data_IF_548692063267
#
_entry.id   IF_548692063267
#
_cell.length_a   1.000
_cell.length_b   1.000
_cell.length_c   1.000
_cell.angle_alpha   90.00
_cell.angle_beta   90.00
_cell.angle_gamma   90.00
#
_symmetry.space_group_name_H-M   'P 1'
#
loop_
_entity.id
_entity.type
_entity.pdbx_description
1 polymer ?
#
# COMPACT_ATOMS: atom_id res chain seq x y z
N UNK A 1 21.23 -15.62 5.70
CA UNK A 1 19.74 -15.27 5.43
C UNK A 1 19.03 -15.45 6.36
N UNK A 2 18.28 -14.79 7.35
CA UNK A 2 17.43 -14.44 8.61
C UNK A 2 16.58 -15.02 7.60
N UNK A 3 16.02 -16.50 8.31
CA UNK A 3 14.45 -16.42 8.14
C UNK A 3 13.45 -15.39 8.79
N UNK A 4 12.68 -14.78 7.81
CA UNK A 4 11.52 -13.82 8.85
C UNK A 4 10.54 -14.86 9.09
N UNK A 5 10.00 -14.35 9.76
CA UNK A 5 8.84 -15.26 10.35
C UNK A 5 7.87 -14.08 10.62
N UNK A 6 6.18 -14.02 9.82
CA UNK A 6 5.11 -13.80 10.35
C UNK A 6 4.69 -13.48 11.72
N UNK A 7 5.08 -14.72 12.01
CA UNK A 7 4.55 -15.10 13.47
C UNK A 7 4.97 -14.63 14.58
N UNK A 8 5.89 -14.39 14.30
CA UNK A 8 7.19 -13.74 15.29
C UNK A 8 6.49 -11.82 15.25
N UNK A 9 6.56 -11.32 13.76
CA UNK A 9 6.16 -9.86 13.89
C UNK A 9 4.73 -9.77 14.38
N UNK A 10 3.88 -10.42 14.24
CA UNK A 10 2.57 -10.78 15.12
C UNK A 10 2.63 -10.74 16.26
N UNK A 11 3.25 -11.60 17.03
CA UNK A 11 3.89 -11.76 18.58
C UNK A 11 4.13 -10.57 19.30
N UNK A 12 5.13 -10.05 18.72
CA UNK A 12 5.88 -8.96 18.94
C UNK A 12 5.50 -7.39 18.73
N UNK A 13 4.40 -7.34 18.17
CA UNK A 13 4.01 -5.79 17.28
C UNK A 13 2.39 -6.15 18.05
N UNK A 14 2.42 -5.80 19.25
CA UNK A 14 0.43 -5.63 19.58
C UNK A 14 0.21 -4.45 19.36
N UNK A 15 1.27 -3.22 19.11
CA UNK A 15 0.67 -1.84 18.78
C UNK A 15 1.24 -1.46 17.61
N UNK A 16 1.22 -0.66 16.62
CA UNK A 16 1.83 -0.63 15.61
C UNK A 16 1.33 1.23 14.84
N UNK A 17 1.77 1.58 14.42
CA UNK A 17 2.14 3.07 13.59
C UNK A 17 2.79 2.71 12.32
N UNK A 18 1.88 2.62 11.67
CA UNK A 18 2.25 2.76 10.07
C UNK A 18 2.11 4.30 9.31
N UNK A 19 3.01 4.27 9.33
CA UNK A 19 3.71 5.51 8.30
C UNK A 19 3.21 5.68 6.51
N UNK A 20 2.27 6.11 6.05
CA UNK A 20 1.47 5.90 5.05
C UNK A 20 1.08 7.58 4.24
N UNK A 21 1.69 7.88 3.22
CA UNK A 21 1.61 8.68 2.73
C UNK A 21 -0.57 8.67 1.88
N UNK A 22 -1.39 8.83 2.71
CA UNK A 22 -2.70 8.30 2.54
C UNK A 22 -3.45 9.72 1.00
N UNK A 23 -3.34 11.17 1.98
CA UNK A 23 -3.45 11.44 0.82
C UNK A 23 -2.53 12.29 0.06
N UNK A 24 -1.82 11.76 0.00
CA UNK A 24 -0.67 12.20 -1.08
C UNK A 24 -0.11 13.86 -1.33
N UNK A 25 -0.28 14.18 -0.09
CA UNK A 25 0.39 15.74 0.01
C UNK A 25 2.13 15.93 0.56
N UNK A 26 2.72 14.27 0.63
CA UNK A 26 3.91 14.54 0.33
C UNK A 26 4.61 13.78 1.82
N UNK A 27 3.59 14.54 2.90
CA UNK A 27 4.02 13.84 4.18
C UNK A 27 3.32 12.29 4.61
N UNK A 28 3.42 11.52 5.68
CA UNK A 28 3.53 10.47 6.12
C UNK A 28 2.14 10.54 7.56
N UNK A 29 0.90 10.41 6.87
CA UNK A 29 -0.15 10.23 7.99
C UNK A 29 0.03 8.85 8.94
N UNK A 30 -0.34 9.59 10.14
CA UNK A 30 -0.31 8.87 11.30
C UNK A 30 -1.75 7.64 11.38
N UNK A 31 -1.23 6.14 11.00
CA UNK A 31 -2.02 4.98 10.70
C UNK A 31 -1.36 4.61 12.08
N UNK A 32 -2.74 4.56 12.92
CA UNK A 32 -2.10 3.56 14.50
C UNK A 32 -3.04 2.13 13.92
N UNK A 33 -2.74 1.05 15.06
CA UNK A 33 -2.65 -0.30 14.35
C UNK A 33 -2.80 -0.89 15.75
N UNK A 34 -3.54 -1.66 16.34
CA UNK A 34 -3.91 -2.37 17.28
C UNK A 34 -4.27 -3.62 17.45
N UNK A 35 -3.31 -4.49 17.46
CA UNK A 35 -3.87 -6.16 17.75
C UNK A 35 -4.77 -6.26 18.62
N UNK A 36 -6.41 -6.63 18.25
CA UNK A 36 -7.14 -7.63 18.93
C UNK A 36 -7.60 -8.77 19.50
N UNK A 37 -7.34 -9.62 18.58
CA UNK A 37 -6.85 -10.99 18.77
C UNK A 37 -5.13 -11.45 17.96
N UNK A 38 -5.41 -12.88 18.89
CA UNK A 38 -3.57 -13.15 18.58
C UNK A 38 -4.06 -14.95 19.03
N UNK A 39 -3.96 -15.83 17.76
CA UNK A 39 -3.88 -17.11 18.51
C UNK A 39 -2.24 -17.48 18.26
N UNK A 40 -1.40 -18.08 18.86
CA UNK A 40 -0.33 -18.67 18.97
C UNK A 40 -0.26 -19.94 18.18
N UNK A 41 -1.32 -20.70 18.82
CA UNK A 41 -1.21 -22.11 18.10
C UNK A 41 -1.79 -22.31 16.68
N UNK A 42 -2.83 -21.59 16.53
CA UNK A 42 -3.05 -21.21 15.05
C UNK A 42 -2.45 -19.98 14.72
N UNK A 43 -1.33 -19.42 14.03
CA UNK A 43 -1.05 -18.50 14.14
C UNK A 43 -1.51 -17.48 13.62
N UNK A 44 -2.37 -16.73 14.30
CA UNK A 44 -3.11 -15.34 13.39
C UNK A 44 -3.49 -14.35 14.74
N UNK A 45 -3.57 -12.79 13.73
CA UNK A 45 -3.76 -12.41 14.10
C UNK A 45 -4.59 -11.05 13.70
N UNK A 46 -5.30 -10.42 14.47
CA UNK A 46 -6.72 -9.60 14.02
C UNK A 46 -6.27 -8.03 14.66
N UNK A 47 -5.96 -7.36 13.49
CA UNK A 47 -5.59 -5.48 14.16
C UNK A 47 -6.93 -4.84 13.70
N UNK A 48 -7.35 -3.76 14.33
CA UNK A 48 -7.26 -2.95 13.73
C UNK A 48 -6.52 -1.68 13.93
N UNK A 49 -7.05 -1.28 12.44
CA UNK A 49 -6.47 0.15 12.12
C UNK A 49 -7.15 1.51 12.32
N UNK A 50 -6.99 2.52 12.58
CA UNK A 50 -7.95 3.32 13.41
C UNK A 50 -6.60 4.46 12.31
N UNK A 51 -7.69 5.31 11.21
CA UNK A 51 -7.24 6.51 10.45
C UNK A 51 -8.27 7.38 11.09
N UNK A 52 -7.47 8.39 11.38
CA UNK A 52 -8.02 9.64 11.77
C UNK A 52 -8.91 10.23 10.65
N UNK A 53 -9.47 11.07 10.97
CA UNK A 53 -10.51 11.79 9.58
C UNK A 53 -9.46 12.96 10.12
N UNK A 54 -8.62 13.47 8.48
CA UNK A 54 -8.03 14.60 8.85
C UNK A 54 -8.85 15.54 7.75
N UNK A 55 -8.76 16.79 8.09
CA UNK A 55 -9.49 17.83 7.50
C UNK A 55 -10.89 18.15 7.62
N UNK A 56 -11.76 17.49 8.21
CA UNK A 56 -12.89 17.29 8.74
C UNK A 56 -13.34 16.52 8.69
N UNK A 57 -12.43 14.85 7.85
CA UNK A 57 -13.28 14.11 7.75
C UNK A 57 -13.64 13.31 9.16
N UNK A 58 -14.68 12.31 8.86
CA UNK A 58 -15.00 11.18 9.76
C UNK A 58 -13.35 9.60 10.25
N UNK A 59 -13.42 9.92 11.29
CA UNK A 59 -12.47 8.39 11.99
C UNK A 59 -12.98 7.67 11.19
N UNK A 60 -12.15 6.46 10.68
CA UNK A 60 -12.29 4.95 10.31
C UNK A 60 -11.82 4.43 11.16
N UNK A 61 -12.28 3.23 11.23
CA UNK A 61 -11.60 1.90 11.37
C UNK A 61 -11.69 1.09 10.17
N UNK A 62 -10.61 0.14 10.66
CA UNK A 62 -10.66 -0.55 9.17
C UNK A 62 -9.93 -2.22 10.03
N UNK A 63 -11.18 -2.91 10.30
CA UNK A 63 -10.04 -4.60 10.96
C UNK A 63 -9.72 -5.36 9.58
N UNK A 64 -8.22 -6.03 10.15
CA UNK A 64 -7.58 -6.62 9.37
C UNK A 64 -7.58 -8.09 9.77
N UNK A 65 -7.66 -9.55 9.19
CA UNK A 65 -7.58 -10.31 9.53
C UNK A 65 -5.94 -10.70 9.24
N UNK A 66 -4.74 -11.14 10.06
CA UNK A 66 -4.28 -11.83 9.04
C UNK A 66 -3.68 -13.16 9.72
N UNK A 67 -3.32 -14.27 8.72
CA UNK A 67 -3.02 -15.67 8.72
C UNK A 67 -2.14 -15.87 7.95
N UNK A 68 -0.91 -16.65 8.21
CA UNK A 68 0.55 -17.47 7.29
C UNK A 68 0.46 -17.34 6.36
N UNK A 69 1.24 -17.08 5.35
CA UNK A 69 1.32 -16.71 3.62
C UNK A 69 2.09 -18.33 2.91
N UNK A 70 2.36 -18.78 2.17
CA UNK A 70 3.15 -19.73 1.39
C UNK A 70 4.39 -19.24 1.65
N UNK A 71 4.80 -18.63 2.52
CA UNK A 71 6.38 -18.44 2.31
C UNK A 71 6.42 -17.79 4.18
N UNK A 72 7.94 -18.15 4.71
CA UNK A 72 7.70 -17.32 5.89
C UNK A 72 7.66 -15.60 6.44
N UNK A 73 8.22 -15.34 5.09
CA UNK A 73 7.94 -13.52 4.85
C UNK A 73 6.69 -13.16 4.31
N UNK A 74 5.98 -13.81 4.43
CA UNK A 74 4.17 -13.74 3.21
C UNK A 74 3.27 -13.79 4.53
N UNK A 75 2.48 -12.97 4.73
CA UNK A 75 0.68 -12.95 5.61
C UNK A 75 0.13 -12.40 4.23
N UNK A 76 -1.27 -13.77 5.19
CA UNK A 76 -2.18 -13.68 4.57
C UNK A 76 -3.22 -12.43 5.26
N UNK A 77 -3.57 -11.66 4.47
CA UNK A 77 -4.82 -10.32 4.81
C UNK A 77 -6.59 -10.65 4.26
N UNK A 78 -7.45 -10.27 5.13
CA UNK A 78 -8.51 -9.90 4.52
C UNK A 78 -9.17 -9.03 5.28
N UNK A 79 -10.02 -7.82 5.17
CA UNK A 79 -10.67 -6.73 5.52
C UNK A 79 -12.16 -7.08 5.99
N UNK A 80 -12.94 -6.87 6.81
CA UNK A 80 -13.87 -6.73 7.07
C UNK A 80 -15.09 -6.26 6.82
N UNK A 81 -15.04 -5.24 5.52
CA UNK A 81 -16.06 -4.73 4.79
C UNK A 81 -16.04 -4.73 3.71
N UNK A 82 -14.78 -6.31 3.37
CA UNK A 82 -14.74 -6.90 1.95
C UNK A 82 -15.30 -8.29 1.61
N UNK A 83 -15.80 -8.97 0.46
CA UNK A 83 -16.45 -10.09 0.25
C UNK A 83 -15.58 -11.34 0.57
N UNK A 84 -14.44 -10.95 1.63
CA UNK A 84 -13.57 -12.40 2.05
C UNK A 84 -12.47 -12.49 0.75
N UNK A 85 -12.38 -11.02 0.13
CA UNK A 85 -10.68 -11.44 -0.89
C UNK A 85 -9.69 -11.34 -0.27
N UNK A 86 -8.73 -12.58 -0.06
CA UNK A 86 -7.64 -12.48 0.23
C UNK A 86 -6.42 -11.74 -0.20
N UNK A 87 -5.80 -11.01 0.31
CA UNK A 87 -4.51 -10.06 -0.23
C UNK A 87 -3.33 -10.92 0.24
N UNK A 88 -2.22 -10.87 -0.26
CA UNK A 88 -0.84 -11.18 0.42
C UNK A 88 0.08 -9.87 0.59
N UNK A 89 0.64 -9.93 1.84
CA UNK A 89 1.24 -8.92 2.64
C UNK A 89 2.51 -10.19 2.56
N UNK A 90 3.83 -9.06 2.22
CA UNK A 90 5.41 -9.41 2.20
C UNK A 90 5.97 -8.33 3.31
N UNK A 91 6.84 -9.09 4.28
CA UNK A 91 7.57 -8.79 4.76
C UNK A 91 9.07 -8.42 4.26
N UNK A 92 9.73 -7.08 3.92
CA UNK A 92 10.91 -6.91 3.35
C UNK A 92 12.10 -6.95 4.21
N UNK A 93 11.70 -6.18 5.61
CA UNK A 93 12.43 -6.34 6.28
C UNK A 93 11.87 -6.34 7.94
N UNK A 94 12.53 -6.47 8.85
CA UNK A 94 11.92 -6.54 9.98
C UNK A 94 13.52 -7.01 11.42
N UNK A 95 13.12 -6.11 12.02
CA UNK A 95 14.40 -6.16 13.68
C UNK A 95 13.94 -7.30 14.38
N UNK A 96 12.41 -7.32 14.21
CA UNK A 96 10.90 -8.28 14.99
C UNK A 96 11.63 -7.79 16.74
N UNK A 97 11.35 -6.10 16.58
CA UNK A 97 11.43 -5.59 18.15
C UNK A 97 10.95 -4.00 18.00
N UNK A 98 11.29 -3.41 17.05
CA UNK A 98 10.99 -2.02 16.79
C UNK A 98 10.44 -1.55 15.54
N UNK A 99 10.23 -2.58 14.62
CA UNK A 99 9.85 -2.23 13.42
C UNK A 99 9.74 -3.16 12.31
N UNK A 100 8.68 -3.37 11.32
CA UNK A 100 8.44 -3.96 10.21
C UNK A 100 8.54 -2.81 9.44
N UNK A 101 9.03 -3.77 7.48
CA UNK A 101 9.09 -2.61 6.31
C UNK A 101 8.15 -3.89 5.96
N UNK A 102 6.57 -3.70 5.71
CA UNK A 102 5.76 -4.07 4.81
C UNK A 102 5.62 -3.69 3.56
N UNK A 103 5.54 -4.33 2.43
CA UNK A 103 5.11 -4.48 1.35
C UNK A 103 3.89 -5.25 0.69
N UNK A 104 2.52 -4.86 1.00
CA UNK A 104 1.45 -4.17 0.45
C UNK A 104 0.80 -4.25 -0.95
N UNK A 105 -0.16 -4.47 -1.18
CA UNK A 105 -0.67 -4.46 -2.63
C UNK A 105 -1.61 -3.10 -2.13
N UNK A 106 -1.10 -2.32 -2.23
CA UNK A 106 -1.78 -0.78 -2.13
C UNK A 106 -3.28 -0.25 -3.37
N UNK A 107 -4.45 -1.13 -2.76
CA UNK A 107 -5.18 -1.02 -3.65
C UNK A 107 -6.58 0.54 -3.32
N UNK A 108 -5.92 1.78 -3.85
CA UNK A 108 -6.26 2.43 -3.93
C UNK A 108 -7.88 2.64 -5.03
N UNK A 109 -8.60 1.57 -4.46
CA UNK A 109 -10.14 2.01 -5.00
C UNK A 109 -10.38 3.36 -5.56
N UNK A 110 -10.04 4.18 -6.42
CA UNK A 110 -10.36 5.12 -7.74
C UNK A 110 -11.46 4.49 -8.19
N UNK A 111 -12.80 5.09 -7.76
CA UNK A 111 -14.20 4.66 -8.39
C UNK A 111 -13.78 5.72 -9.64
N UNK A 112 -13.78 5.30 -10.45
CA UNK A 112 -14.17 6.32 -11.89
C UNK A 112 -15.82 5.56 -12.31
N UNK A 113 -16.64 6.02 -12.08
CA UNK A 113 -17.83 6.01 -12.05
C UNK A 113 -18.11 6.40 -14.13
N UNK A 114 -18.40 5.44 -14.41
CA UNK A 114 -18.40 5.23 -16.38
C UNK A 114 -19.81 4.56 -16.35
N UNK A 115 -20.46 4.63 -17.16
CA UNK A 115 -21.74 3.52 -17.38
C UNK A 115 -21.14 3.00 -18.70
N UNK A 116 -20.55 2.17 -18.44
CA UNK A 116 -20.90 0.90 -19.45
C UNK A 116 -19.09 0.19 -19.63
N UNK A 117 -19.81 -1.51 -19.15
CA UNK A 117 -19.11 -2.55 -19.48
C UNK A 117 -18.44 -2.86 -20.35
N UNK A 118 -18.92 -2.85 -21.65
CA UNK A 118 -17.91 -2.52 -23.07
C UNK A 118 -17.02 -1.69 -22.93
N UNK A 119 -16.34 -0.47 -22.57
CA UNK A 119 -16.05 0.47 -22.56
C UNK A 119 -15.05 0.32 -22.13
N UNK A 120 -14.41 -0.58 -20.75
CA UNK A 120 -13.35 -0.96 -20.53
C UNK A 120 -12.48 -2.01 -20.99
N UNK A 121 -13.41 -3.29 -21.48
CA UNK A 121 -12.76 -3.85 -22.73
C UNK A 121 -12.67 -3.47 -23.75
N UNK A 122 -13.05 -1.86 -24.74
CA UNK A 122 -12.38 -1.38 -25.63
C UNK A 122 -11.39 -0.90 -25.34
N UNK A 123 -11.24 0.14 -23.94
CA UNK A 123 -10.52 0.91 -23.69
C UNK A 123 -8.73 0.02 -23.72
N UNK A 124 -8.86 -1.37 -23.16
CA UNK A 124 -7.92 -1.91 -23.33
C UNK A 124 -7.53 -2.64 -24.15
N UNK A 125 -8.49 -3.27 -24.86
CA UNK A 125 -7.75 -3.29 -25.93
C UNK A 125 -7.33 -2.82 -27.45
N UNK A 126 -7.60 -1.25 -27.38
CA UNK A 126 -7.73 -0.29 -28.54
C UNK A 126 -6.37 0.47 -27.79
N UNK A 127 -5.97 0.82 -26.62
CA UNK A 127 -4.89 1.59 -25.85
C UNK A 127 -3.58 0.84 -25.36
N UNK A 128 -2.97 -0.20 -25.94
CA UNK A 128 -2.21 -0.20 -25.79
C UNK A 128 -0.71 0.51 -25.11
N UNK A 129 -0.77 1.71 -25.07
CA UNK A 129 -0.33 2.68 -24.09
C UNK A 129 -1.20 4.00 -24.05
N UNK A 130 -1.05 4.84 -22.83
CA UNK A 130 -1.56 5.97 -22.61
C UNK A 130 -0.43 7.08 -22.50
N UNK A 131 -0.85 8.23 -22.36
CA UNK A 131 -0.01 9.37 -21.93
C UNK A 131 -1.09 10.24 -20.65
N UNK A 132 -0.35 10.23 -19.62
CA UNK A 132 -0.95 11.48 -18.93
C UNK A 132 0.13 12.46 -18.40
N UNK A 133 -0.86 13.61 -17.53
CA UNK A 133 -0.27 14.72 -17.19
C UNK A 133 -0.85 14.68 -15.83
N UNK A 134 0.16 14.51 -14.74
CA UNK A 134 -0.43 14.93 -13.39
C UNK A 134 1.39 15.51 -12.86
N UNK A 135 1.07 16.24 -11.58
CA UNK A 135 1.95 16.78 -11.02
C UNK A 135 2.45 15.53 -9.51
N UNK A 136 3.57 14.82 -10.27
CA UNK A 136 3.61 13.64 -9.82
C UNK A 136 4.43 13.30 -8.51
N UNK A 137 5.62 14.66 -8.87
CA UNK A 137 6.77 15.17 -7.51
C UNK A 137 6.17 16.38 -6.36
N UNK A 138 5.10 16.97 -6.89
CA UNK A 138 4.66 18.08 -6.32
C UNK A 138 5.24 19.66 -6.39
N UNK A 139 6.20 19.55 -7.89
CA UNK A 139 7.16 20.72 -7.82
C UNK A 139 6.67 21.66 -8.38
N UNK A 140 4.91 21.96 -8.65
CA UNK A 140 3.81 22.63 -9.32
C UNK A 140 3.98 22.78 -10.93
N UNK A 141 4.85 21.67 -11.80
CA UNK A 141 4.75 21.82 -12.93
C UNK A 141 3.99 20.20 -13.46
N UNK A 142 3.78 19.97 -14.54
CA UNK A 142 2.96 18.59 -14.91
C UNK A 142 4.16 17.88 -15.61
N UNK A 143 4.33 16.64 -14.69
CA UNK A 143 4.68 15.48 -15.08
C UNK A 143 4.17 14.65 -16.16
N UNK A 144 5.40 14.15 -17.36
CA UNK A 144 4.57 13.47 -18.07
C UNK A 144 5.09 11.87 -18.56
N UNK A 145 3.95 11.16 -17.69
CA UNK A 145 3.72 9.92 -17.45
C UNK A 145 3.56 9.17 -18.53
N UNK A 146 3.69 7.59 -19.24
CA UNK A 146 3.95 6.89 -20.18
C UNK A 146 3.62 5.85 -20.00
N UNK A 147 2.15 5.41 -19.94
CA UNK A 147 1.77 3.89 -19.22
C UNK A 147 2.25 3.00 -21.18
N UNK A 148 2.58 1.76 -20.71
CA UNK A 148 2.38 1.10 -21.70
C UNK A 148 2.14 -0.46 -20.75
N UNK A 149 1.21 -1.05 -21.44
CA UNK A 149 0.29 -1.81 -21.33
C UNK A 149 1.49 -2.91 -21.63
N UNK A 150 1.24 -3.84 -20.52
CA UNK A 150 2.66 -5.13 -20.60
C UNK A 150 2.02 -6.58 -20.59
N UNK A 151 0.87 -6.56 -19.98
CA UNK A 151 -0.64 -7.74 -20.22
C UNK A 151 -1.80 -7.36 -20.63
N UNK A 152 -2.40 -8.16 -20.86
CA UNK A 152 -3.85 -8.28 -21.08
C UNK A 152 -4.71 -9.85 -20.84
N UNK A 153 -5.68 -9.80 -20.24
CA UNK A 153 -6.49 -10.96 -20.29
C UNK A 153 -8.20 -10.17 -20.70
N UNK A 154 -8.76 -10.71 -21.74
CA UNK A 154 -10.31 -10.96 -22.37
C UNK A 154 -11.13 -11.94 -21.90
N UNK A 155 -10.43 -12.44 -20.89
CA UNK A 155 -11.55 -13.62 -20.33
C UNK A 155 -11.92 -12.83 -19.22
N UNK A 156 -11.48 -12.51 -17.82
CA UNK A 156 -11.46 -11.36 -16.91
C UNK A 156 -10.90 -10.19 -17.47
N UNK A 157 -11.82 -9.11 -17.55
CA UNK A 157 -11.32 -7.83 -18.39
C UNK A 157 -10.32 -7.61 -17.79
N UNK A 158 -8.98 -7.80 -17.68
CA UNK A 158 -8.12 -6.95 -16.79
C UNK A 158 -6.53 -6.58 -17.94
N UNK A 159 -6.51 -5.54 -17.31
CA UNK A 159 -5.18 -5.22 -17.83
C UNK A 159 -3.72 -4.30 -16.99
N UNK A 160 -2.65 -4.70 -17.14
CA UNK A 160 -1.21 -4.19 -16.26
C UNK A 160 -0.74 -3.11 -17.40
N UNK A 161 -0.89 -2.24 -16.92
CA UNK A 161 0.16 -1.36 -17.48
C UNK A 161 1.40 -0.61 -16.71
N UNK A 162 2.85 -0.55 -17.11
CA UNK A 162 4.10 -0.24 -16.47
C UNK A 162 3.74 1.40 -17.25
N UNK A 163 3.55 2.21 -15.73
CA UNK A 163 3.58 3.35 -15.79
C UNK A 163 5.02 4.39 -15.73
N UNK A 164 5.38 5.06 -16.41
CA UNK A 164 7.11 5.15 -16.55
C UNK A 164 7.25 6.91 -16.53
N UNK A 165 8.06 7.43 -15.10
CA UNK A 165 7.95 8.30 -14.95
C UNK A 165 8.95 9.00 -15.16
N UNK A 166 9.67 9.65 -15.94
CA UNK A 166 10.81 10.00 -16.35
C UNK A 166 11.58 11.14 -14.74
N UNK A 167 12.55 10.18 -14.56
CA UNK A 167 12.93 11.54 -13.50
C UNK A 167 13.58 12.44 -14.11
N UNK A 168 12.65 14.13 -14.03
CA UNK A 168 13.11 14.83 -13.88
C UNK A 168 14.33 15.55 -12.22
N UNK A 169 14.75 17.09 -12.63
CA UNK A 169 15.39 17.24 -12.48
C UNK A 169 16.86 16.60 -11.06
N UNK A 170 17.34 15.21 -12.08
CA UNK A 170 17.99 14.44 -11.46
C UNK A 170 17.90 13.03 -10.39
N UNK A 171 16.20 13.21 -10.56
CA UNK A 171 15.77 12.01 -9.89
C UNK A 171 15.76 10.83 -10.66
N UNK A 172 15.95 9.42 -10.63
CA UNK A 172 15.81 8.10 -11.09
C UNK A 172 14.72 8.01 -12.11
N UNK A 173 14.65 7.35 -13.11
CA UNK A 173 13.39 6.84 -13.78
C UNK A 173 12.60 5.99 -12.81
N UNK A 174 11.31 6.15 -12.11
CA UNK A 174 10.46 5.18 -12.05
C UNK A 174 9.47 4.81 -12.87
N UNK A 175 9.41 3.22 -12.35
CA UNK A 175 8.31 2.49 -12.80
C UNK A 175 6.86 1.85 -12.02
N UNK A 176 6.33 2.22 -12.12
CA UNK A 176 4.65 2.19 -11.34
C UNK A 176 3.98 0.69 -12.35
N UNK A 177 4.11 -0.20 -12.01
CA UNK A 177 2.87 -0.95 -12.46
C UNK A 177 1.24 -0.78 -11.71
N UNK A 178 0.49 -1.13 -12.65
CA UNK A 178 -1.15 -0.72 -12.07
C UNK A 178 -1.80 -1.66 -12.82
N UNK A 179 -2.34 -2.50 -12.26
CA UNK A 179 -2.99 -3.79 -12.30
C UNK A 179 -4.77 -2.92 -12.45
N UNK A 180 -5.36 -2.78 -13.24
CA UNK A 180 -7.09 -2.85 -13.51
C UNK A 180 -7.31 -4.14 -13.93
N UNK A 181 -8.57 -4.28 -12.58
CA UNK A 181 -9.24 -5.21 -12.35
C UNK A 181 -10.83 -4.81 -12.88
N UNK A 182 -11.55 -5.83 -13.49
CA UNK A 182 -13.54 -5.24 -13.20
C UNK A 182 -13.53 -5.49 -11.76
N UNK A 183 -14.16 -4.68 -11.49
CA UNK A 183 -14.74 -4.69 -9.78
C UNK A 183 -16.63 -5.26 -10.13
N UNK A 184 -16.66 -5.11 -8.80
CA UNK A 184 -18.08 -6.51 -9.07
C UNK A 184 -19.28 -6.16 -9.54
N UNK A 185 -19.34 -4.45 -10.25
CA UNK A 185 -20.44 -3.62 -10.98
C UNK A 185 -19.75 -3.51 -12.11
N UNK A 186 -20.16 -3.05 -12.84
CA UNK A 186 -20.30 -2.88 -14.49
C UNK A 186 -19.31 -1.61 -14.47
N UNK A 187 -19.57 -0.50 -14.02
CA UNK A 187 -19.58 0.66 -13.70
C UNK A 187 -17.81 0.86 -12.50
N UNK A 188 -17.47 -0.12 -12.36
CA UNK A 188 -16.21 -0.52 -11.20
C UNK A 188 -14.64 -0.99 -11.88
N UNK A 189 -14.21 -0.29 -12.19
CA UNK A 189 -12.68 -0.89 -11.88
C UNK A 189 -11.83 -0.46 -10.91
N UNK A 190 -11.20 -2.05 -10.75
CA UNK A 190 -9.91 -2.07 -9.56
C UNK A 190 -8.71 -2.04 -9.44
N UNK A 191 -8.31 -0.58 -9.42
CA UNK A 191 -7.09 -0.09 -9.78
C UNK A 191 -5.80 -0.41 -8.35
N UNK A 192 -5.45 -1.33 -8.86
CA UNK A 192 -4.48 -2.28 -8.02
C UNK A 192 -3.20 -1.58 -8.45
N UNK A 193 -2.35 -0.47 -7.57
CA UNK A 193 -0.95 0.12 -7.53
C UNK A 193 -0.21 -1.29 -6.80
N UNK A 194 0.83 -1.73 -7.47
CA UNK A 194 2.08 -2.33 -7.00
C UNK A 194 2.88 -1.83 -5.92
N UNK A 195 2.86 -2.43 -4.86
CA UNK A 195 4.06 -1.82 -3.92
C UNK A 195 3.37 -0.62 -3.22
N UNK A 196 2.67 -0.79 -2.23
CA UNK A 196 2.41 0.54 -1.35
C UNK A 196 3.78 -0.15 -0.50
N UNK A 197 4.53 0.52 0.53
CA UNK A 197 5.50 0.25 1.22
C UNK A 197 5.13 0.64 3.01
N UNK A 198 4.93 -0.17 3.94
CA UNK A 198 4.32 0.38 5.15
C UNK A 198 5.62 0.15 5.56
N UNK A 199 5.81 1.25 6.68
CA UNK A 199 6.91 1.01 7.78
C UNK A 199 6.03 1.07 9.17
N UNK A 200 5.88 0.18 9.61
CA UNK A 200 5.17 -0.24 10.72
C UNK A 200 6.05 -0.11 11.99
N UNK A 201 5.93 0.84 12.89
CA UNK A 201 6.99 0.72 14.02
C UNK A 201 6.24 0.59 15.36
N UNK A 202 6.60 0.46 16.30
CA UNK A 202 6.13 0.37 18.01
C UNK A 202 5.87 1.67 18.33
N UNK A 203 5.07 1.65 19.40
CA UNK A 203 4.76 3.09 19.82
C UNK A 203 5.59 3.43 20.79
N UNK A 204 6.95 2.70 21.34
CA UNK A 204 8.32 3.15 22.07
C UNK A 204 9.09 4.04 20.74
N UNK A 205 9.02 3.34 19.32
CA UNK A 205 9.90 3.93 18.37
C UNK A 205 9.47 4.81 17.88
N UNK A 206 8.50 4.74 17.72
CA UNK A 206 7.57 5.98 16.61
C UNK A 206 8.92 7.38 16.71
N UNK A 207 9.17 7.57 17.79
CA UNK A 207 9.59 9.06 17.89
C UNK A 207 10.91 9.16 17.69
N UNK A 208 11.79 7.59 17.27
CA UNK A 208 12.95 7.30 17.56
C UNK A 208 13.44 5.98 16.73
N UNK A 209 12.37 6.59 15.75
CA UNK A 209 13.21 5.36 14.73
C UNK A 209 14.05 4.92 14.15
N UNK A 210 14.70 3.18 14.57
CA UNK A 210 16.25 3.18 14.79
C UNK A 210 16.58 3.49 13.11
N UNK A 211 17.73 3.72 12.83
CA UNK A 211 18.57 3.95 11.77
C UNK A 211 18.51 2.84 10.54
N UNK A 212 18.20 1.72 11.43
CA UNK A 212 18.46 0.02 10.08
C UNK A 212 17.28 0.42 10.02
N UNK A 213 15.80 0.60 10.53
CA UNK A 213 14.50 0.87 10.08
C UNK A 213 14.71 1.68 8.87
N UNK A 214 14.85 2.65 9.10
CA UNK A 214 14.73 3.61 8.10
C UNK A 214 15.86 3.72 6.80
N UNK A 215 17.03 3.12 6.84
CA UNK A 215 17.57 2.83 6.03
C UNK A 215 17.00 1.80 4.99
N UNK A 216 16.92 0.86 5.30
CA UNK A 216 15.57 0.22 4.62
C UNK A 216 14.31 0.14 4.11
N UNK A 217 14.22 1.20 4.48
CA UNK A 217 12.61 1.67 4.11
C UNK A 217 13.11 2.59 2.99
N UNK A 218 13.94 3.54 2.64
CA UNK A 218 14.06 4.08 1.93
C UNK A 218 15.33 3.28 0.47
N UNK A 219 15.79 1.85 1.05
CA UNK A 219 16.43 1.41 0.63
C UNK A 219 15.27 0.57 -0.59
N UNK A 220 14.31 0.02 -0.03
CA UNK A 220 13.50 -1.07 -0.75
C UNK A 220 11.68 -0.26 -0.98
N UNK A 221 12.07 1.01 -0.80
CA UNK A 221 10.34 1.55 -0.90
C UNK A 221 10.39 3.01 -1.88
N UNK A 222 12.06 3.25 -2.45
CA UNK A 222 11.92 4.23 -3.30
C UNK A 222 11.79 5.74 -3.27
N UNK A 223 11.75 6.18 -2.06
CA UNK A 223 11.40 7.42 -1.29
C UNK A 223 12.54 7.67 -1.11
N UNK A 224 12.30 9.10 -1.16
CA UNK A 224 13.77 10.13 -1.10
C UNK A 224 13.87 10.50 0.67
N UNK A 225 12.78 10.40 1.70
CA UNK A 225 12.67 11.38 2.59
C UNK A 225 11.25 10.57 3.58
N UNK A 226 11.40 9.92 4.89
CA UNK A 226 10.39 10.21 6.02
C UNK A 226 10.17 10.80 6.69
N UNK A 227 9.08 11.76 6.22
CA UNK A 227 8.46 12.83 6.71
C UNK A 227 7.96 12.62 8.09
N UNK A 228 8.06 12.02 9.06
CA UNK A 228 7.17 11.87 10.37
C UNK A 228 6.69 13.16 10.88
N UNK A 229 5.37 13.59 10.59
CA UNK A 229 4.96 14.16 11.37
C UNK A 229 4.39 13.76 12.68
N UNK A 230 5.60 14.55 13.77
CA UNK A 230 4.90 14.51 15.03
C UNK A 230 3.41 14.69 15.80
N UNK A 231 3.16 16.34 14.84
CA UNK A 231 1.74 16.46 15.59
C UNK A 231 0.64 15.96 14.88
N UNK A 232 0.24 15.16 13.66
CA UNK A 232 -0.22 14.76 13.62
C UNK A 232 -0.20 12.76 13.96
N UNK A 233 0.55 12.45 14.39
CA UNK A 233 0.73 11.43 15.75
C UNK A 233 0.31 11.47 16.77
N UNK A 234 0.66 12.87 17.46
CA UNK A 234 0.09 13.09 18.63
C UNK A 234 -0.94 13.64 18.75
N UNK A 235 -1.80 13.98 17.90
CA UNK A 235 -3.38 14.12 17.76
C UNK A 235 -4.12 12.49 17.54
N UNK A 236 -3.32 10.97 17.44
CA UNK A 236 -3.36 9.95 17.03
C UNK A 236 -3.80 9.47 18.42
#
# INVERSE_FOLDING_TARGET
>A
MLHTSENQIFEQHEYGIAMLDVDQDGDLDCLTARRTEFDKDAPSATYVWQLKGLNGKEKREITFHFKPGPTPDQAIFTLDDTDGTEHLLKTLYTDYHACALLQLPYAGREEADDDEELWLKWVFATHPSGLALLDADDDGDLDCMKAVRTNYDESGPSAEYVWILKGLNGHPMKNITVHFEKGDTPDKAVVTVDNGCLLWVTEEAKDNIPSKCHEEFLKNCNTESIIYDKETCDQA
#
